data_IF_988900591465
#
_entry.id   IF_988900591465
#
_cell.length_a   1.000
_cell.length_b   1.000
_cell.length_c   1.000
_cell.angle_alpha   90.00
_cell.angle_beta   90.00
_cell.angle_gamma   90.00
#
_symmetry.space_group_name_H-M   'P 1'
#
loop_
_entity.id
_entity.type
_entity.pdbx_description
1 polymer ?
#
# COMPACT_ATOMS: atom_id res chain seq x y z
N UNK A 1 16.50 10.49 20.84
CA UNK A 1 15.34 9.93 20.95
C UNK A 1 14.65 9.21 19.50
N UNK A 2 15.19 7.99 19.35
CA UNK A 2 14.17 7.46 18.16
C UNK A 2 12.78 7.35 18.14
N UNK A 3 12.19 8.21 17.27
CA UNK A 3 10.71 8.51 17.19
C UNK A 3 10.07 6.97 16.93
N UNK A 4 9.37 5.94 16.99
CA UNK A 4 8.91 5.21 16.88
C UNK A 4 8.23 4.93 15.38
N UNK A 5 8.19 4.46 14.75
CA UNK A 5 8.04 4.28 13.24
C UNK A 5 6.21 4.61 12.94
N UNK A 6 5.61 5.76 12.63
CA UNK A 6 3.97 5.83 12.99
C UNK A 6 3.42 4.61 12.08
N UNK A 7 2.27 4.37 12.76
CA UNK A 7 2.03 3.04 11.42
C UNK A 7 0.83 3.50 10.14
N UNK A 8 0.79 3.05 9.24
CA UNK A 8 -0.27 3.21 8.74
C UNK A 8 -1.06 3.97 8.34
N UNK A 9 -1.94 3.67 9.54
CA UNK A 9 -3.21 4.30 10.11
C UNK A 9 -2.81 5.93 10.27
N UNK A 10 -1.32 6.30 11.47
CA UNK A 10 -1.19 7.03 11.34
C UNK A 10 -0.82 8.18 10.60
N UNK A 11 -0.41 7.38 9.42
CA UNK A 11 0.18 8.45 8.49
C UNK A 11 -1.03 8.42 6.82
N UNK A 12 -1.82 7.44 7.09
CA UNK A 12 -2.85 7.77 6.30
C UNK A 12 -3.95 9.27 6.91
N UNK A 13 -4.38 8.79 8.40
CA UNK A 13 -4.91 9.91 8.98
C UNK A 13 -4.49 11.39 9.09
N UNK A 14 -2.94 11.28 8.67
CA UNK A 14 -2.70 12.68 9.20
C UNK A 14 -1.89 13.41 8.15
N UNK A 15 -1.91 15.02 7.97
CA UNK A 15 -1.45 15.59 7.20
C UNK A 15 -2.01 15.46 5.55
N UNK A 16 -1.27 16.06 4.60
CA UNK A 16 -1.87 16.31 3.34
C UNK A 16 -2.93 15.97 2.43
N UNK A 17 -3.47 14.82 3.63
CA UNK A 17 -4.57 13.72 2.63
C UNK A 17 -6.09 14.73 3.54
N UNK A 18 -6.10 15.25 4.75
CA UNK A 18 -7.19 16.02 5.00
C UNK A 18 -7.97 16.44 3.74
N UNK A 19 -9.45 15.99 3.65
CA UNK A 19 -9.96 16.76 2.67
C UNK A 19 -10.18 16.33 1.46
N UNK A 20 -8.95 15.18 1.35
CA UNK A 20 -8.76 13.77 -0.28
C UNK A 20 -10.15 13.14 0.41
N UNK A 21 -11.00 13.03 0.87
CA UNK A 21 -11.98 11.79 1.44
C UNK A 21 -12.76 11.66 -0.22
N UNK A 22 -12.71 12.35 -1.28
CA UNK A 22 -13.47 12.24 -2.73
C UNK A 22 -12.67 10.70 -3.67
N UNK A 23 -11.60 10.82 -3.09
CA UNK A 23 -10.77 9.15 -3.53
C UNK A 23 -11.04 8.16 -2.91
N UNK A 24 -11.80 7.29 -3.99
CA UNK A 24 -12.28 6.38 -3.56
C UNK A 24 -11.80 5.55 -2.68
N UNK A 25 -12.84 5.32 -1.66
CA UNK A 25 -11.87 4.16 -0.31
C UNK A 25 -12.18 3.51 -0.92
N UNK A 26 -10.61 2.67 -0.89
CA UNK A 26 -10.89 0.62 -0.99
C UNK A 26 -10.55 0.33 -0.03
N UNK A 27 -10.91 -0.86 0.31
CA UNK A 27 -10.37 -2.01 1.78
C UNK A 27 -9.61 -3.09 0.56
N UNK A 28 -8.48 -2.85 1.09
CA UNK A 28 -7.20 -4.38 0.86
C UNK A 28 -7.65 -4.99 1.87
N UNK A 29 -7.89 -6.61 1.52
CA UNK A 29 -7.47 -8.04 1.91
C UNK A 29 -6.51 -8.69 1.97
N UNK A 30 -5.78 -8.90 3.00
CA UNK A 30 -4.86 -9.74 3.26
C UNK A 30 -5.19 -11.16 3.74
N UNK A 31 -4.37 -12.27 3.85
CA UNK A 31 -4.59 -13.89 3.23
C UNK A 31 -5.17 -14.02 4.82
N UNK A 32 -5.05 -14.07 6.07
CA UNK A 32 -5.19 -14.21 7.38
C UNK A 32 -6.99 -13.27 7.64
N UNK A 33 -7.13 -12.58 6.82
CA UNK A 33 -8.25 -11.64 6.68
C UNK A 33 -8.22 -9.80 7.56
N UNK A 34 -7.05 -9.52 7.66
CA UNK A 34 -6.63 -7.70 7.82
C UNK A 34 -7.11 -7.40 6.92
N UNK A 35 -7.65 -6.07 7.48
CA UNK A 35 -8.11 -5.53 6.13
C UNK A 35 -6.90 -4.14 6.37
N UNK A 36 -6.87 -3.43 4.96
CA UNK A 36 -6.56 -1.77 5.34
C UNK A 36 -7.36 -0.81 4.33
N UNK A 37 -7.76 0.47 4.91
CA UNK A 37 -7.80 1.44 4.02
C UNK A 37 -7.40 2.33 3.25
N UNK A 38 -7.28 2.50 2.56
CA UNK A 38 -6.29 2.96 0.98
C UNK A 38 -7.69 3.76 0.24
N UNK A 39 -6.53 4.88 -0.15
CA UNK A 39 -6.87 5.75 -1.38
C UNK A 39 -6.62 5.16 -2.34
N UNK A 40 -7.44 4.87 -3.60
CA UNK A 40 -7.56 4.49 -5.09
C UNK A 40 -6.40 4.89 -5.36
N UNK A 41 -6.58 6.01 -5.75
CA UNK A 41 -5.46 7.17 -6.47
C UNK A 41 -4.21 7.18 -6.34
N UNK A 42 -3.81 6.69 -4.65
CA UNK A 42 -2.29 7.02 -4.35
C UNK A 42 -1.39 5.59 -5.06
N UNK A 43 -2.72 4.54 -5.11
CA UNK A 43 -1.95 3.48 -5.29
C UNK A 43 -1.90 2.94 -6.78
N UNK A 44 -2.91 3.72 -7.54
CA UNK A 44 -2.53 3.79 -9.08
C UNK A 44 -1.93 4.35 -9.75
N UNK A 45 -1.53 5.74 -9.66
CA UNK A 45 -0.27 6.45 -9.54
C UNK A 45 0.68 6.10 -9.78
N UNK A 46 0.96 4.94 -8.40
CA UNK A 46 2.42 4.46 -8.03
C UNK A 46 2.86 3.13 -8.45
N UNK A 47 1.48 2.48 -8.74
CA UNK A 47 2.22 1.18 -9.28
C UNK A 47 1.19 0.46 -10.35
N UNK A 48 1.62 0.09 -11.60
CA UNK A 48 0.46 0.02 -12.53
C UNK A 48 -0.10 -1.78 -12.21
N UNK A 49 0.51 -2.34 -11.84
CA UNK A 49 -0.42 -3.43 -10.62
C UNK A 49 -1.31 -3.37 -10.07
N UNK A 50 -1.50 -1.86 -9.22
CA UNK A 50 -2.49 -1.66 -8.54
C UNK A 50 -3.09 -0.83 -9.51
N UNK A 51 -3.11 0.15 -10.00
CA UNK A 51 -3.74 0.62 -11.40
C UNK A 51 -4.75 -0.36 -11.94
N UNK A 52 -3.97 -1.50 -12.23
CA UNK A 52 -4.82 -2.35 -13.54
C UNK A 52 -5.83 -3.01 -12.22
N UNK A 53 -5.07 -3.72 -11.20
CA UNK A 53 -6.25 -4.20 -9.97
C UNK A 53 -7.39 -3.67 -9.61
N UNK A 54 -7.38 -2.24 -9.33
CA UNK A 54 -8.83 -1.54 -9.06
C UNK A 54 -9.62 -0.70 -10.57
N UNK A 55 -9.22 -1.62 -12.03
CA UNK A 55 -9.89 -1.23 -13.17
C UNK A 55 -10.41 -2.56 -13.46
N UNK A 56 -9.67 -3.52 -12.83
CA UNK A 56 -10.49 -4.82 -13.08
C UNK A 56 -11.78 -4.91 -11.75
N UNK A 57 -11.81 -4.40 -10.57
CA UNK A 57 -12.34 -4.39 -9.95
C UNK A 57 -12.56 -3.05 -9.35
N UNK A 58 -13.90 -2.56 -10.26
CA UNK A 58 -14.30 -1.00 -10.18
C UNK A 58 -15.33 -1.19 -9.18
N UNK A 59 -16.06 -1.74 -9.35
CA UNK A 59 -17.49 -1.80 -8.50
C UNK A 59 -17.06 -2.62 -6.74
N UNK A 60 -15.87 -3.00 -7.06
CA UNK A 60 -15.88 -3.59 -5.62
C UNK A 60 -15.01 -2.55 -4.96
N UNK A 61 -15.93 -2.35 -3.53
CA UNK A 61 -15.40 -2.15 -2.37
C UNK A 61 -14.08 -2.72 -1.43
N UNK A 62 -13.73 -3.83 -1.78
CA UNK A 62 -13.09 -4.92 -1.15
C UNK A 62 -12.21 -5.34 -2.34
N UNK A 63 -11.10 -5.37 -2.14
CA UNK A 63 -10.24 -6.25 -3.07
C UNK A 63 -9.65 -7.03 -2.22
N UNK A 64 -9.10 -8.61 -2.45
CA UNK A 64 -8.76 -9.40 -1.85
C UNK A 64 -7.32 -9.60 -2.66
N UNK A 65 -6.25 -9.12 -1.79
CA UNK A 65 -4.70 -9.53 -2.35
C UNK A 65 -4.28 -11.17 -2.17
N UNK A 66 -4.17 -12.27 -2.66
CA UNK A 66 -3.92 -13.48 -2.82
C UNK A 66 -2.16 -13.41 -1.97
N UNK A 67 -1.86 -14.74 -1.47
CA UNK A 67 -0.53 -14.90 -0.81
C UNK A 67 0.64 -13.32 -0.41
N UNK A 68 -0.43 -12.62 0.35
CA UNK A 68 0.30 -11.91 1.25
C UNK A 68 -0.14 -11.73 2.65
N UNK A 69 0.90 -11.74 3.11
CA UNK A 69 0.19 -11.56 4.97
C UNK A 69 0.30 -9.91 5.10
N UNK A 70 0.11 -9.75 6.29
CA UNK A 70 -0.71 -8.66 6.77
C UNK A 70 0.98 -7.42 7.07
N UNK A 71 1.36 -8.09 7.03
CA UNK A 71 3.10 -7.45 7.75
C UNK A 71 3.86 -6.96 5.94
N UNK A 72 3.51 -7.93 4.94
CA UNK A 72 4.09 -7.48 4.11
C UNK A 72 3.31 -6.42 3.03
N UNK A 73 2.01 -6.94 3.23
CA UNK A 73 0.84 -5.69 2.97
C UNK A 73 1.02 -4.72 3.48
N UNK A 74 1.02 -4.25 4.96
CA UNK A 74 1.48 -3.06 5.24
C UNK A 74 2.72 -2.12 5.19
N UNK A 75 3.84 -2.81 5.05
CA UNK A 75 5.04 -2.15 4.46
C UNK A 75 5.03 -1.84 2.96
N UNK A 76 4.38 -2.68 2.59
CA UNK A 76 4.37 -1.80 0.38
C UNK A 76 3.55 -0.65 1.05
N UNK A 77 2.08 -0.46 1.75
CA UNK A 77 1.10 0.43 1.89
C UNK A 77 2.10 1.57 2.09
N UNK A 78 3.09 1.04 2.82
CA UNK A 78 3.76 2.54 3.82
C UNK A 78 4.83 3.27 3.30
N UNK A 79 5.63 2.07 2.10
CA UNK A 79 5.89 2.50 0.81
C UNK A 79 5.39 3.49 -0.56
N UNK A 80 4.13 2.79 -0.50
CA UNK A 80 3.61 3.24 -1.50
C UNK A 80 2.78 4.62 -0.95
N UNK A 81 2.41 4.96 -0.02
CA UNK A 81 2.46 6.53 0.77
C UNK A 81 3.50 7.50 0.72
N UNK A 82 4.74 6.91 1.33
CA UNK A 82 5.56 7.65 1.96
C UNK A 82 6.84 7.61 0.88
N UNK A 83 6.50 6.92 -0.20
CA UNK A 83 7.88 6.92 -1.46
C UNK A 83 9.57 6.13 -0.18
N UNK A 84 9.36 6.41 1.43
CA UNK A 84 10.63 5.69 1.63
C UNK A 84 10.10 4.27 2.74
N UNK A 85 10.89 3.41 2.16
CA UNK A 85 10.85 2.61 2.94
C UNK A 85 11.97 2.49 3.91
N UNK A 86 11.82 2.06 5.35
CA UNK A 86 12.98 1.82 6.32
C UNK A 86 12.90 0.48 6.12
N UNK A 87 14.24 0.40 5.09
CA UNK A 87 15.03 -1.11 4.79
C UNK A 87 15.55 -2.23 6.65
N UNK A 88 15.20 -2.88 6.49
CA UNK A 88 16.10 -3.95 7.63
C UNK A 88 16.16 -5.42 7.60
N UNK A 89 17.14 -5.60 7.67
CA UNK A 89 17.62 -6.91 7.48
C UNK A 89 16.44 -8.26 7.17
N UNK A 90 15.48 -8.38 7.81
CA UNK A 90 14.44 -8.98 7.87
C UNK A 90 13.36 -8.56 6.93
N UNK A 91 13.58 -7.39 5.98
CA UNK A 91 12.34 -7.25 5.33
C UNK A 91 13.08 -6.85 3.77
N UNK A 92 14.44 -6.71 3.93
CA UNK A 92 15.41 -6.59 2.27
C UNK A 92 14.93 -7.58 1.59
N UNK A 93 15.19 -9.12 1.78
CA UNK A 93 14.94 -10.29 1.01
C UNK A 93 13.44 -9.61 0.16
N UNK A 94 12.24 -9.97 1.41
CA UNK A 94 10.51 -9.58 0.44
C UNK A 94 10.63 -8.44 -0.05
N UNK A 95 11.28 -7.01 -0.28
CA UNK A 95 11.17 -5.92 -1.09
C UNK A 95 12.13 -6.20 -2.29
N UNK A 96 13.29 -7.02 -2.04
CA UNK A 96 13.99 -7.19 -3.58
C UNK A 96 12.98 -8.31 -4.72
N UNK A 97 12.33 -9.04 -4.15
CA UNK A 97 11.46 -9.69 -4.44
C UNK A 97 10.60 -8.63 -5.55
N UNK A 98 9.83 -7.80 -4.79
CA UNK A 98 8.84 -6.89 -5.28
C UNK A 98 9.70 -6.04 -6.32
N UNK A 99 10.74 -5.48 -6.27
CA UNK A 99 11.50 -4.75 -7.44
C UNK A 99 12.75 -5.30 -8.12
N UNK A 100 12.61 -5.91 -9.03
CA UNK A 100 12.47 -5.07 -10.34
C UNK A 100 12.06 -5.55 -11.28
N UNK A 101 10.55 -4.80 -11.45
CA UNK A 101 10.22 -5.01 -13.11
C UNK A 101 10.76 -3.53 -13.85
N UNK A 102 11.40 -3.54 -15.03
CA UNK A 102 12.13 -2.36 -15.44
C UNK A 102 11.07 -1.06 -16.02
N UNK A 103 11.74 -0.04 -15.48
CA UNK A 103 10.71 1.25 -15.87
C UNK A 103 11.78 1.48 -17.34
N UNK A 104 10.89 1.13 -18.49
CA UNK A 104 11.43 1.85 -19.54
C UNK A 104 10.83 2.66 -20.20
N UNK A 105 10.82 3.78 -19.83
CA UNK A 105 10.50 4.94 -21.17
C UNK A 105 11.15 5.95 -20.49
#
# INVERSE_FOLDING_TARGET
MSVPPKSFAERFNSGSWEGQQKFTVRILKANEGTTFRIHRIVLSQRSGYFRALFDFNLNQEKVFIPNIDRKILESILVYMCTRTIALDDKNVCGMMIVGPLPFKT
#
